data_IF_094473365644
#
_entry.id   IF_094473365644
#
_cell.length_a   1.000
_cell.length_b   1.000
_cell.length_c   1.000
_cell.angle_alpha   90.00
_cell.angle_beta   90.00
_cell.angle_gamma   90.00
#
_symmetry.space_group_name_H-M   'P 1'
#
loop_
_entity.id
_entity.type
_entity.pdbx_description
1 polymer ?
#
# COMPACT_ATOMS: atom_id res chain seq x y z
N UNK A 1 0.67 8.31 8.87
CA UNK A 1 0.28 6.91 8.46
C UNK A 1 1.70 6.29 8.43
N UNK A 2 2.64 6.72 8.38
CA UNK A 2 3.69 6.30 8.50
C UNK A 2 4.10 6.45 9.82
N UNK A 3 5.01 5.69 10.47
CA UNK A 3 5.66 5.69 12.35
C UNK A 3 6.95 5.53 12.26
N UNK A 4 7.32 6.05 11.62
CA UNK A 4 8.75 6.28 11.17
C UNK A 4 9.95 5.19 11.63
N UNK A 5 9.13 3.99 11.17
CA UNK A 5 10.53 3.18 10.88
C UNK A 5 11.38 3.15 10.44
N UNK A 6 12.90 2.94 11.03
CA UNK A 6 14.38 2.86 10.05
C UNK A 6 14.53 2.10 9.16
N UNK A 7 14.66 2.94 7.69
CA UNK A 7 14.41 1.79 6.46
C UNK A 7 13.61 1.81 5.50
N UNK A 8 12.46 2.42 6.39
CA UNK A 8 11.20 2.32 5.65
C UNK A 8 10.87 3.62 4.64
N UNK A 9 11.11 3.72 3.45
CA UNK A 9 10.71 4.43 2.48
C UNK A 9 9.87 4.19 1.31
N UNK A 10 9.14 5.66 1.50
CA UNK A 10 7.97 5.98 0.38
C UNK A 10 8.26 7.22 -0.53
N UNK A 11 7.69 6.85 -1.55
CA UNK A 11 8.20 7.85 -2.94
C UNK A 11 7.06 8.28 -3.53
N UNK A 12 6.34 9.35 -3.66
CA UNK A 12 5.12 10.15 -4.27
C UNK A 12 5.61 10.53 -5.81
N UNK A 13 5.30 10.07 -6.54
CA UNK A 13 5.75 10.45 -7.63
C UNK A 13 4.71 11.22 -8.51
N UNK A 14 3.55 11.38 -8.03
CA UNK A 14 1.99 11.81 -8.69
C UNK A 14 2.56 13.32 -9.21
N UNK A 15 2.82 13.91 -8.31
CA UNK A 15 2.94 15.68 -8.71
C UNK A 15 4.21 15.87 -9.19
N UNK A 16 5.02 15.11 -8.72
CA UNK A 16 6.81 15.14 -10.11
C UNK A 16 6.43 14.58 -11.20
N UNK A 17 5.93 13.78 -11.60
CA UNK A 17 5.84 13.60 -13.00
C UNK A 17 4.53 14.50 -13.82
N UNK A 18 3.42 14.77 -12.69
CA UNK A 18 2.71 16.04 -13.14
C UNK A 18 1.67 15.18 -13.98
N UNK A 19 1.54 14.08 -13.19
CA UNK A 19 0.53 12.91 -13.65
C UNK A 19 -1.04 13.80 -13.51
N UNK A 20 -2.06 13.51 -14.08
CA UNK A 20 -3.27 14.12 -14.26
C UNK A 20 -4.64 13.08 -14.11
N UNK A 21 -4.35 11.68 -14.67
CA UNK A 21 -5.24 10.75 -14.35
C UNK A 21 -4.55 9.29 -14.02
N UNK A 22 -3.78 9.80 -13.27
CA UNK A 22 -3.29 8.26 -12.28
C UNK A 22 -2.39 8.96 -11.30
N UNK A 23 -2.29 8.02 -10.06
CA UNK A 23 -1.10 8.25 -9.03
C UNK A 23 -0.22 7.26 -8.77
N UNK A 24 0.77 7.45 -8.76
CA UNK A 24 1.73 6.57 -8.22
C UNK A 24 3.03 6.89 -7.35
N UNK A 25 3.37 5.55 -6.56
CA UNK A 25 3.96 5.54 -5.25
C UNK A 25 4.79 4.49 -5.52
N UNK A 26 5.76 4.76 -4.94
CA UNK A 26 7.07 3.16 -4.80
C UNK A 26 7.35 3.16 -3.20
N UNK A 27 7.11 2.45 -2.49
CA UNK A 27 7.41 1.86 -0.78
C UNK A 27 8.69 0.44 -0.91
N UNK A 28 9.30 1.04 0.14
CA UNK A 28 10.38 -0.02 0.50
C UNK A 28 10.03 0.11 1.43
N UNK A 29 9.59 -1.29 1.75
CA UNK A 29 9.33 -2.05 3.52
C UNK A 29 10.37 -2.98 4.38
N UNK A 30 10.73 -2.85 5.36
CA UNK A 30 12.01 -3.13 5.53
C UNK A 30 11.37 -4.59 6.20
N UNK A 31 12.48 -5.93 5.96
CA UNK A 31 12.39 -6.78 6.73
C UNK A 31 11.44 -7.20 7.42
N UNK A 32 10.17 -8.03 7.74
CA UNK A 32 9.70 -8.23 8.81
C UNK A 32 8.62 -7.21 9.22
N UNK A 33 8.58 -6.01 8.72
CA UNK A 33 8.11 -5.02 9.00
C UNK A 33 6.01 -5.15 8.44
N UNK A 34 5.49 -4.62 9.48
CA UNK A 34 4.31 -4.61 9.28
C UNK A 34 3.69 -3.67 9.42
N UNK A 35 2.82 -2.92 8.91
CA UNK A 35 2.05 -1.38 8.89
C UNK A 35 1.21 -1.68 10.04
N UNK A 36 1.20 -1.00 11.30
CA UNK A 36 0.50 -0.93 12.38
C UNK A 36 -1.44 -0.74 11.69
N UNK A 37 -1.18 0.11 10.70
CA UNK A 37 -2.87 0.43 9.79
C UNK A 37 -3.03 0.03 8.92
N UNK A 38 -4.33 -0.22 8.75
CA UNK A 38 -5.21 -0.58 7.72
C UNK A 38 -5.48 0.63 7.23
N UNK A 39 -5.99 0.60 5.86
CA UNK A 39 -6.61 1.82 5.37
C UNK A 39 -7.92 1.47 4.17
N UNK A 40 -8.16 2.81 3.83
CA UNK A 40 -9.46 2.08 2.67
C UNK A 40 -9.26 3.85 1.80
N UNK A 41 -9.72 3.72 0.67
CA UNK A 41 -10.10 4.52 0.04
C UNK A 41 -11.58 4.66 -0.89
N UNK A 42 -12.46 5.91 -0.16
CA UNK A 42 -13.61 5.92 -0.52
C UNK A 42 -14.10 5.98 -2.53
N UNK A 43 -13.18 6.69 -3.43
CA UNK A 43 -13.13 6.56 -4.15
C UNK A 43 -12.01 5.85 -5.34
N UNK A 44 -10.83 5.69 -4.81
CA UNK A 44 -9.72 5.85 -5.32
C UNK A 44 -9.70 3.98 -5.31
N UNK A 45 -9.41 3.80 -6.67
CA UNK A 45 -8.85 2.12 -7.19
C UNK A 45 -7.49 2.25 -7.02
N UNK A 46 -6.84 1.01 -6.68
CA UNK A 46 -5.56 1.08 -6.29
C UNK A 46 -4.79 -0.35 -7.13
N UNK A 47 -3.74 -0.18 -7.52
CA UNK A 47 -2.75 -1.41 -7.67
C UNK A 47 -1.55 -1.76 -7.72
N UNK A 48 -1.46 -2.86 -6.38
CA UNK A 48 -0.28 -2.76 -5.77
C UNK A 48 0.71 -3.85 -6.69
N UNK A 49 1.94 -3.64 -6.84
CA UNK A 49 2.90 -4.24 -7.81
C UNK A 49 3.94 -4.58 -7.21
N UNK A 50 4.03 -5.88 -6.81
CA UNK A 50 5.26 -6.37 -6.37
C UNK A 50 6.58 -6.09 -6.95
N UNK A 51 7.37 -5.62 -6.79
CA UNK A 51 8.68 -5.75 -7.80
C UNK A 51 9.69 -6.21 -7.12
N UNK A 52 10.01 -6.27 -6.12
CA UNK A 52 11.13 -7.04 -5.09
C UNK A 52 10.53 -7.74 -4.01
N UNK A 53 11.22 -8.99 -3.52
CA UNK A 53 10.80 -9.28 -2.15
C UNK A 53 9.47 -10.09 -2.44
N UNK A 54 8.67 -9.90 -0.90
CA UNK A 54 7.54 -10.46 -0.69
C UNK A 54 6.90 -9.99 0.24
N UNK A 55 5.85 -10.85 0.53
CA UNK A 55 5.13 -10.87 1.64
C UNK A 55 3.84 -11.29 2.27
N UNK A 56 2.88 -10.45 2.65
CA UNK A 56 1.10 -10.67 2.92
C UNK A 56 0.97 -9.55 2.85
N UNK A 57 -0.56 -9.33 2.35
CA UNK A 57 -1.43 -8.43 2.21
C UNK A 57 -2.72 -8.91 2.45
N UNK A 58 -3.16 -7.77 3.84
CA UNK A 58 -4.68 -8.23 4.32
C UNK A 58 -5.60 -7.50 3.86
N UNK A 59 -7.16 -8.10 3.18
CA UNK A 59 -7.49 -7.31 2.05
C UNK A 59 -9.29 -7.51 2.65
N UNK A 60 -9.70 -6.95 3.05
CA UNK A 60 -10.79 -6.95 4.24
C UNK A 60 -10.42 -8.18 5.24
N UNK A 61 -11.22 -9.20 5.11
CA UNK A 61 -11.20 -9.89 6.22
C UNK A 61 -9.78 -11.34 4.98
N UNK A 62 -9.46 -11.56 4.61
CA UNK A 62 -8.57 -11.93 3.71
C UNK A 62 -6.79 -11.76 4.10
N UNK A 63 -6.08 -12.88 4.19
CA UNK A 63 -4.94 -12.27 4.06
C UNK A 63 -3.95 -13.23 2.54
N UNK A 64 -3.55 -12.44 2.22
CA UNK A 64 -2.85 -13.65 0.61
C UNK A 64 -1.33 -13.41 0.78
N UNK A 65 -0.51 -14.10 0.08
CA UNK A 65 0.67 -14.32 -0.20
C UNK A 65 1.26 -13.44 -1.07
N UNK A 66 2.19 -12.60 -1.57
CA UNK A 66 2.72 -11.43 -2.25
C UNK A 66 4.25 -12.16 -2.45
N UNK A 67 4.43 -12.38 -3.81
CA UNK A 67 5.49 -12.68 -4.64
C UNK A 67 6.13 -11.65 -5.20
N UNK A 68 7.05 -11.82 -6.11
CA UNK A 68 7.62 -10.89 -7.29
C UNK A 68 6.77 -10.87 -8.34
N UNK A 69 6.73 -9.53 -8.91
CA UNK A 69 5.63 -9.55 -10.00
C UNK A 69 3.96 -9.58 -9.69
N UNK A 70 3.71 -10.27 -8.95
CA UNK A 70 2.19 -10.06 -8.47
C UNK A 70 1.78 -8.44 -8.73
N UNK A 71 0.63 -8.82 -9.18
CA UNK A 71 -0.11 -7.70 -8.93
C UNK A 71 -1.41 -7.47 -8.49
N UNK A 72 -2.01 -6.88 -7.28
CA UNK A 72 -3.18 -6.69 -7.03
C UNK A 72 -3.96 -5.33 -6.82
N UNK A 73 -5.08 -6.00 -7.34
CA UNK A 73 -6.15 -4.55 -7.44
C UNK A 73 -6.47 -4.76 -6.13
N UNK A 74 -7.06 -3.56 -5.77
CA UNK A 74 -7.85 -3.16 -4.43
C UNK A 74 -8.51 -1.83 -5.02
N UNK A 75 -10.21 -2.20 -4.99
CA UNK A 75 -11.23 -1.37 -5.11
C UNK A 75 -11.52 -0.59 -4.74
N UNK A 76 -12.21 0.84 -4.73
CA UNK A 76 -12.77 1.39 -3.57
C UNK A 76 -13.77 1.07 -1.98
N UNK A 77 -13.77 1.55 -1.06
CA UNK A 77 -14.12 0.79 0.25
C UNK A 77 -13.97 -0.61 0.54
N UNK A 78 -12.73 -0.96 0.04
CA UNK A 78 -11.70 -2.42 0.17
C UNK A 78 -10.72 -1.97 1.64
N UNK A 79 -10.52 -2.57 3.02
CA UNK A 79 -9.56 -2.21 3.56
C UNK A 79 -8.56 -3.06 2.87
N UNK A 80 -7.17 -2.73 3.37
CA UNK A 80 -5.86 -3.30 3.24
C UNK A 80 -4.96 -2.70 3.94
N UNK A 81 -4.03 -3.78 4.51
CA UNK A 81 -3.11 -3.44 4.66
C UNK A 81 -2.13 -4.20 4.57
N UNK A 82 -0.27 -3.98 4.76
CA UNK A 82 0.56 -5.34 4.22
C UNK A 82 1.76 -5.56 4.88
N UNK A 83 2.72 -6.40 5.19
CA UNK A 83 3.40 -6.76 5.88
C UNK A 83 4.46 -7.29 4.93
N UNK A 84 5.98 -6.84 5.17
CA UNK A 84 7.07 -7.23 4.77
C UNK A 84 7.31 -8.82 4.92
N UNK A 85 7.76 -9.88 4.04
CA UNK A 85 8.33 -10.80 4.56
C UNK A 85 10.01 -11.21 5.11
N UNK A 86 10.74 -11.89 5.03
CA UNK A 86 12.02 -11.69 5.82
C UNK A 86 13.16 -11.14 5.19
N UNK A 87 12.78 -10.99 3.45
CA UNK A 87 13.30 -10.39 3.02
C UNK A 87 13.19 -9.06 2.20
N UNK A 88 11.85 -8.19 2.88
CA UNK A 88 11.71 -7.36 2.95
C UNK A 88 10.55 -6.96 1.81
N UNK A 89 10.08 -6.02 1.28
CA UNK A 89 9.37 -5.71 -0.11
C UNK A 89 9.11 -4.56 -0.48
N UNK A 90 9.07 -4.18 -1.70
CA UNK A 90 9.36 -3.27 -2.64
C UNK A 90 8.14 -2.96 -3.40
N UNK A 91 7.31 -2.27 -3.62
CA UNK A 91 6.10 -2.43 -4.31
C UNK A 91 5.66 -0.94 -4.84
N UNK A 92 5.23 -1.06 -6.58
CA UNK A 92 4.85 0.20 -6.85
C UNK A 92 2.84 0.39 -6.65
N UNK A 93 2.41 1.35 -5.92
CA UNK A 93 1.45 1.54 -6.28
C UNK A 93 0.50 2.60 -7.08
N UNK A 94 0.12 1.63 -7.80
CA UNK A 94 -0.98 3.09 -9.20
C UNK A 94 -2.63 2.92 -8.20
N UNK A 95 -2.97 4.48 -8.92
CA UNK A 95 -4.06 4.59 -8.64
C UNK A 95 -4.78 5.74 -9.49
N UNK A 96 -6.04 5.49 -9.11
CA UNK A 96 -7.02 6.79 -10.08
C UNK A 96 -6.21 8.06 -9.18
N UNK A 97 -6.56 9.54 -9.74
CA UNK A 97 -6.24 10.93 -8.85
C UNK A 97 -7.44 10.96 -8.16
N UNK A 98 -6.96 11.48 -6.87
CA UNK A 98 -8.46 11.58 -5.95
C UNK A 98 -8.10 13.40 -6.01
N UNK A 99 -9.03 14.28 -5.89
CA UNK A 99 -8.84 15.83 -5.78
C UNK A 99 -9.00 16.25 -4.08
N UNK A 100 -9.10 15.11 -3.32
CA UNK A 100 -9.06 15.39 -1.89
C UNK A 100 -8.54 13.74 -1.07
N UNK A 101 -7.23 13.91 -0.97
CA UNK A 101 -7.08 12.44 -0.23
C UNK A 101 -7.57 12.27 1.33
N UNK A 102 -7.45 13.44 1.83
CA UNK A 102 -7.84 13.77 2.86
C UNK A 102 -8.98 13.33 2.95
N UNK A 103 -10.21 13.49 2.32
CA UNK A 103 -11.84 13.32 2.25
C UNK A 103 -11.48 11.48 1.90
N UNK A 104 -10.75 11.31 1.18
CA UNK A 104 -10.81 9.87 0.34
C UNK A 104 -10.70 8.78 0.95
N UNK A 105 -8.93 8.88 2.30
CA UNK A 105 -9.10 7.92 2.96
C UNK A 105 -9.44 7.73 4.18
N UNK A 106 -9.52 6.88 4.72
CA UNK A 106 -9.95 5.94 6.20
C UNK A 106 -8.25 5.35 6.58
N UNK A 107 -8.34 5.43 7.99
CA UNK A 107 -7.18 4.50 8.52
C UNK A 107 -7.51 3.89 9.95
N UNK A 108 -7.31 2.37 9.89
CA UNK A 108 -8.01 1.74 11.87
C UNK A 108 -6.12 1.05 11.94
N UNK A 109 -5.91 1.71 13.22
CA UNK A 109 -4.86 0.99 14.04
C UNK A 109 -5.49 -0.37 14.54
N UNK A 110 -4.55 -1.35 14.43
CA UNK A 110 -4.23 -2.46 14.77
C UNK A 110 -5.11 -3.44 13.94
N UNK A 111 -5.06 -3.18 12.66
CA UNK A 111 -5.83 -3.82 11.59
C UNK A 111 -5.99 -5.21 11.44
N UNK A 112 -4.43 -5.72 11.38
CA UNK A 112 -4.19 -7.26 11.84
C UNK A 112 -4.81 -7.65 13.30
N UNK A 113 -5.27 -8.55 12.75
CA UNK A 113 -5.80 -9.47 14.59
C UNK A 113 -4.98 -10.38 15.37
N UNK A 114 -3.37 -10.63 14.97
CA UNK A 114 -2.55 -11.21 15.53
C UNK A 114 -1.61 -10.39 16.02
#
# INVERSE_FOLDING_TARGET
MFDGAPDLEFRAATKALELEHSALSYQRVPPGYRFPYGHTHRQQEEVYVVVRGGGRMKIDDEVIELEEWDAVRVPPCTWRGYEAGPDGLEILVIGAPTLDMRGDVDGERGWWPE
#
